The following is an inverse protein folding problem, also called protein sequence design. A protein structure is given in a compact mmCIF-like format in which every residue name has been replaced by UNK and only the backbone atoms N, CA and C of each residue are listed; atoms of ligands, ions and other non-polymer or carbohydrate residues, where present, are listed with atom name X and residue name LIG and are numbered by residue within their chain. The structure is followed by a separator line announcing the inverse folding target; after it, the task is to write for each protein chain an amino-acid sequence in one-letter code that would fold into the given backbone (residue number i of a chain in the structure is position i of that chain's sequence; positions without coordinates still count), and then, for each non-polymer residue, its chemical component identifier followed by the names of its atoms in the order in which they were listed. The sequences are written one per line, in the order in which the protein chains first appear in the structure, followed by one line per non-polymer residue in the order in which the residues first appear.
data_IF_992209922005
#
_entry.id   IF_992209922005
#
_cell.length_a   1.000
_cell.length_b   1.000
_cell.length_c   1.000
_cell.angle_alpha   90.00
_cell.angle_beta   90.00
_cell.angle_gamma   90.00
#
_symmetry.space_group_name_H-M   'P 1'
#
loop_
_entity.id
_entity.type
_entity.pdbx_description
1 polymer ?
#
# COMPACT_ATOMS: atom_id res chain seq x y z
N UNK A 1 21.01 4.02 8.36
CA UNK A 1 20.53 2.88 9.37
C UNK A 1 19.37 2.92 9.48
N UNK A 2 18.76 3.80 9.62
CA UNK A 2 17.11 3.55 9.13
C UNK A 2 15.98 3.72 7.94
N UNK A 3 17.16 4.37 7.15
CA UNK A 3 16.72 3.93 5.51
C UNK A 3 17.20 2.29 5.04
N UNK A 4 18.00 1.81 5.68
CA UNK A 4 18.27 0.68 5.21
C UNK A 4 17.07 -0.29 5.83
N UNK A 5 16.97 0.18 7.09
CA UNK A 5 16.29 -0.85 8.18
C UNK A 5 14.50 -1.02 7.49
N UNK A 6 14.22 0.15 6.91
CA UNK A 6 12.96 0.66 6.37
C UNK A 6 12.77 -0.44 5.25
N UNK A 7 14.24 -0.40 4.27
CA UNK A 7 13.40 -1.18 2.94
C UNK A 7 13.81 -3.04 3.64
N UNK A 8 14.70 -3.93 4.23
CA UNK A 8 14.24 -4.74 4.78
C UNK A 8 13.22 -4.99 6.06
N UNK A 9 12.50 -4.05 5.99
CA UNK A 9 11.20 -4.29 6.51
C UNK A 9 10.15 -5.00 6.02
N UNK A 10 10.20 -4.95 4.64
CA UNK A 10 8.98 -5.91 3.97
C UNK A 10 9.31 -6.74 3.70
N UNK A 11 8.47 -7.92 4.43
CA UNK A 11 8.78 -9.29 4.05
C UNK A 11 7.61 -10.28 3.05
N UNK A 12 7.84 -10.89 2.29
CA UNK A 12 7.16 -11.08 1.46
C UNK A 12 6.92 -12.43 1.39
N UNK A 13 5.82 -13.24 2.30
CA UNK A 13 5.29 -14.39 2.93
C UNK A 13 4.89 -15.41 1.64
N UNK A 14 5.07 -15.17 -0.19
CA UNK A 14 4.19 -15.93 -1.56
C UNK A 14 5.17 -17.26 -1.11
N UNK A 15 6.17 -17.90 -0.73
CA UNK A 15 7.37 -18.71 -0.78
C UNK A 15 6.50 -19.63 0.75
N UNK A 16 5.90 -18.95 1.91
CA UNK A 16 5.36 -19.67 3.30
C UNK A 16 4.08 -19.54 2.44
N UNK A 17 3.46 -18.84 2.07
CA UNK A 17 1.70 -19.20 1.38
C UNK A 17 1.36 -20.38 0.64
N UNK A 18 2.36 -20.56 -0.69
CA UNK A 18 2.21 -21.53 -1.68
C UNK A 18 2.33 -22.66 -0.51
N UNK A 19 3.32 -22.73 0.83
CA UNK A 19 3.78 -23.99 1.57
C UNK A 19 2.01 -24.59 2.11
N UNK A 20 1.55 -23.12 3.20
CA UNK A 20 -0.12 -23.19 3.55
C UNK A 20 -0.80 -23.64 2.89
N UNK A 21 -0.82 -23.30 1.47
CA UNK A 21 -2.20 -23.99 0.55
C UNK A 21 -2.09 -25.67 0.43
N UNK A 22 -0.50 -25.74 0.27
CA UNK A 22 -0.19 -27.37 0.17
C UNK A 22 -0.40 -28.14 1.11
N UNK A 23 -0.26 -27.85 2.39
CA UNK A 23 -0.62 -28.95 3.57
C UNK A 23 -2.15 -27.82 3.80
N UNK A 24 -2.84 -27.42 3.38
CA UNK A 24 -3.87 -27.18 3.73
C UNK A 24 -4.64 -26.62 4.84
N UNK A 25 -3.71 -25.63 5.46
CA UNK A 25 -3.56 -24.48 6.71
C UNK A 25 -5.18 -24.12 7.11
N UNK A 26 -5.11 -23.99 8.05
CA UNK A 26 -6.08 -22.62 8.12
C UNK A 26 -6.65 -21.73 7.93
N UNK A 27 -7.79 -21.54 6.73
CA UNK A 27 -7.97 -20.51 5.65
C UNK A 27 -7.80 -19.16 6.48
N UNK A 28 -8.10 -19.02 7.99
CA UNK A 28 -7.91 -17.55 8.48
C UNK A 28 -6.38 -17.10 8.84
N UNK A 29 -5.73 -18.09 9.04
CA UNK A 29 -4.64 -17.84 9.01
C UNK A 29 -3.81 -17.91 7.93
N UNK A 30 -4.31 -17.87 6.35
CA UNK A 30 -3.79 -17.88 5.46
C UNK A 30 -3.95 -16.42 5.29
N UNK A 31 -5.29 -15.58 5.52
CA UNK A 31 -6.00 -14.62 5.47
C UNK A 31 -4.98 -13.39 5.97
N UNK A 32 -4.60 -13.93 7.40
CA UNK A 32 -4.17 -13.37 8.08
C UNK A 32 -2.69 -12.75 7.77
N UNK A 33 -1.51 -13.47 7.53
CA UNK A 33 -0.53 -13.40 7.44
C UNK A 33 -0.53 -13.00 6.00
N UNK A 34 -1.36 -12.74 4.99
CA UNK A 34 -1.58 -12.63 3.63
C UNK A 34 -1.53 -10.84 3.52
N UNK A 35 -2.57 -10.65 4.46
CA UNK A 35 -3.00 -9.13 4.91
C UNK A 35 -2.28 -8.62 5.53
N UNK A 36 -1.31 -8.82 6.71
CA UNK A 36 0.18 -8.89 7.18
C UNK A 36 0.93 -8.11 6.45
N UNK A 37 1.14 -9.11 5.38
CA UNK A 37 2.44 -8.80 4.76
C UNK A 37 1.69 -7.62 3.51
N UNK A 38 0.53 -7.58 3.08
CA UNK A 38 -0.06 -5.99 2.15
C UNK A 38 0.55 -4.98 3.15
N UNK A 39 -0.44 -5.12 4.01
CA UNK A 39 -0.08 -4.04 5.32
C UNK A 39 1.32 -3.50 5.27
N UNK A 40 2.36 -4.44 5.69
CA UNK A 40 3.67 -3.82 5.62
C UNK A 40 4.42 -3.49 4.70
N UNK A 41 4.25 -4.05 3.21
CA UNK A 41 4.53 -3.70 1.70
C UNK A 41 4.51 -2.34 2.01
N UNK A 42 3.24 -1.69 2.58
CA UNK A 42 2.35 -0.13 2.72
C UNK A 42 3.22 0.56 3.23
N UNK A 43 3.68 -0.05 4.60
CA UNK A 43 3.91 0.86 5.53
C UNK A 43 5.43 0.93 5.54
N UNK A 44 6.47 -0.44 4.85
CA UNK A 44 7.66 -0.28 4.01
C UNK A 44 7.83 1.03 3.30
N UNK A 45 7.48 1.10 2.44
CA UNK A 45 7.11 2.56 1.43
C UNK A 45 7.38 3.75 1.84
N UNK A 46 6.33 3.92 2.89
CA UNK A 46 6.09 4.95 3.71
C UNK A 46 7.35 5.56 4.70
N UNK A 47 7.74 4.62 5.22
CA UNK A 47 8.87 4.94 6.23
C UNK A 47 9.91 4.86 5.34
N UNK A 48 10.24 4.51 4.10
CA UNK A 48 11.36 4.45 3.26
C UNK A 48 11.67 5.91 2.73
N UNK A 49 10.31 6.50 2.25
CA UNK A 49 10.39 7.84 1.41
C UNK A 49 10.53 8.87 2.74
N UNK A 50 9.82 8.60 4.07
CA UNK A 50 10.03 9.56 5.22
C UNK A 50 12.05 9.70 5.32
N UNK A 51 12.28 8.14 5.79
CA UNK A 51 13.76 8.50 6.03
C UNK A 51 14.91 8.65 4.65
N UNK A 52 14.84 8.72 3.68
CA UNK A 52 15.25 9.24 1.96
C UNK A 52 14.92 10.50 2.58
N UNK A 53 14.25 11.48 2.66
CA UNK A 53 14.21 12.43 2.93
C UNK A 53 14.77 13.43 4.30
N UNK A 54 14.66 12.16 4.89
CA UNK A 54 15.83 13.20 6.44
C UNK A 54 16.95 12.99 6.12
N UNK A 55 17.63 12.00 5.21
CA UNK A 55 19.06 11.61 4.46
C UNK A 55 19.20 12.96 4.05
N UNK A 56 18.44 13.61 2.83
CA UNK A 56 18.08 14.90 1.88
C UNK A 56 18.75 16.12 2.81
N UNK A 57 18.17 16.02 4.00
CA UNK A 57 17.98 17.56 4.60
C UNK A 57 19.28 17.53 5.27
N UNK A 58 19.81 16.19 5.84
CA UNK A 58 21.40 16.16 6.16
C UNK A 58 20.85 16.56 8.28
N UNK A 59 21.54 14.92 8.88
CA UNK A 59 21.52 14.77 9.67
C UNK A 59 21.67 15.40 11.13
N UNK A 60 22.54 16.85 10.62
CA UNK A 60 22.77 18.06 11.42
C UNK A 60 21.71 18.75 11.41
N UNK A 61 20.57 19.14 10.52
CA UNK A 61 19.44 20.25 10.25
C UNK A 61 18.36 19.27 10.98
N UNK A 62 18.31 18.45 11.73
CA UNK A 62 16.90 17.35 11.80
C UNK A 62 16.55 18.37 13.18
N UNK A 63 15.35 19.09 13.59
CA UNK A 63 14.89 19.30 14.38
C UNK A 63 14.16 18.51 15.00
N UNK A 64 13.44 18.71 16.32
CA UNK A 64 12.23 17.98 16.84
C UNK A 64 11.02 18.17 15.88
N UNK A 65 10.37 19.14 15.34
CA UNK A 65 9.91 19.68 14.65
C UNK A 65 9.34 18.76 13.65
N UNK A 66 10.64 18.19 12.83
CA UNK A 66 10.41 17.68 11.74
C UNK A 66 10.46 16.28 12.08
N UNK A 67 10.73 15.70 13.13
CA UNK A 67 10.58 13.92 13.54
C UNK A 67 8.61 14.13 14.27
N UNK A 68 8.18 15.06 14.07
CA UNK A 68 6.84 14.98 14.46
C UNK A 68 6.08 15.25 13.16
N UNK A 69 6.65 16.57 12.53
CA UNK A 69 6.30 16.51 11.02
C UNK A 69 6.69 14.83 10.41
N UNK A 70 6.94 14.64 10.33
CA UNK A 70 7.24 13.10 9.42
C UNK A 70 6.22 11.92 10.46
N UNK A 71 5.80 11.87 11.57
CA UNK A 71 5.21 11.23 12.33
C UNK A 71 3.76 11.37 11.54
N UNK A 72 3.49 13.06 11.76
CA UNK A 72 2.50 13.12 11.41
C UNK A 72 1.86 13.02 9.86
N UNK A 73 2.76 13.69 8.66
CA UNK A 73 3.03 12.72 7.32
C UNK A 73 2.92 11.38 7.35
N UNK A 74 3.41 11.05 8.12
CA UNK A 74 3.27 9.05 7.73
C UNK A 74 1.77 8.90 7.98
N UNK A 75 1.13 9.07 8.92
CA UNK A 75 -0.84 8.65 9.08
C UNK A 75 -1.58 9.32 7.89
N UNK A 76 -1.08 10.79 7.47
CA UNK A 76 -1.89 11.78 6.33
C UNK A 76 -1.35 11.00 5.11
N UNK A 77 -0.17 10.07 4.72
CA UNK A 77 -0.03 9.60 3.20
C UNK A 77 -0.61 8.03 3.20
N UNK A 78 -0.86 7.33 4.59
CA UNK A 78 -1.12 6.23 4.73
C UNK A 78 -2.76 6.37 4.77
N UNK A 79 -3.22 7.11 5.58
CA UNK A 79 -4.99 7.27 5.50
C UNK A 79 -4.96 7.79 4.16
N UNK A 80 -4.94 9.02 3.61
CA UNK A 80 -4.52 9.60 2.60
C UNK A 80 -4.95 8.39 1.03
N UNK A 81 -3.98 7.75 1.25
CA UNK A 81 -3.89 6.40 -0.04
C UNK A 81 -5.02 5.41 0.70
N UNK A 82 -5.34 5.14 1.91
CA UNK A 82 -6.58 3.87 1.69
C UNK A 82 -7.97 4.79 1.34
N UNK A 83 -8.27 6.32 2.01
CA UNK A 83 -9.10 6.47 1.26
C UNK A 83 -9.46 7.12 -0.20
N UNK A 84 -8.51 7.07 -0.97
CA UNK A 84 -8.64 7.08 -2.50
C UNK A 84 -8.34 5.86 -2.72
N UNK A 85 -8.10 5.17 -2.63
CA UNK A 85 -7.98 3.18 -2.71
C UNK A 85 -10.00 2.52 -2.17
N UNK A 86 -10.30 3.36 -1.34
CA UNK A 86 -12.02 2.87 -1.14
C UNK A 86 -12.66 4.11 -2.13
N UNK A 87 -12.37 5.07 -2.22
CA UNK A 87 -12.81 5.57 -3.02
C UNK A 87 -13.12 4.54 -5.00
N UNK A 88 -11.92 4.70 -5.10
CA UNK A 88 -11.94 3.67 -6.09
C UNK A 88 -12.21 2.63 -6.63
N UNK A 89 -12.35 1.65 -5.42
CA UNK A 89 -12.83 0.36 -5.16
C UNK A 89 -14.28 0.31 -5.43
N UNK A 90 -14.60 1.54 -4.61
CA UNK A 90 -16.32 1.77 -4.63
C UNK A 90 -16.27 2.53 -6.41
N UNK A 91 -16.06 3.27 -7.08
CA UNK A 91 -16.50 3.46 -8.05
C UNK A 91 -16.10 2.51 -9.17
N UNK A 92 -14.84 1.08 -8.87
CA UNK A 92 -14.72 0.16 -9.93
C UNK A 92 -15.83 -0.81 -9.42
N UNK A 93 -16.55 -0.85 -8.04
CA UNK A 93 -18.16 -2.00 -8.40
C UNK A 93 -19.29 -1.19 -8.64
N UNK A 94 -19.25 -0.10 -8.90
CA UNK A 94 -20.39 0.65 -9.58
C UNK A 94 -20.08 0.69 -10.88
N UNK A 95 -19.03 0.73 -11.66
CA UNK A 95 -19.26 0.59 -13.07
C UNK A 95 -19.21 -1.39 -13.56
N UNK A 96 -18.35 -1.59 -12.73
CA UNK A 96 -18.83 -3.04 -13.04
C UNK A 96 -20.35 -3.68 -12.85
N UNK A 97 -21.03 -3.14 -12.19
CA UNK A 97 -22.37 -3.30 -11.96
C UNK A 97 -22.94 -3.06 -13.74
N UNK A 98 -22.91 -1.75 -14.21
CA UNK A 98 -23.25 -1.85 -15.10
C UNK A 98 -22.74 -2.60 -16.51
N UNK A 99 -21.68 -3.32 -16.29
CA UNK A 99 -20.95 -4.41 -17.33
C UNK A 99 -21.87 -5.42 -17.79
N UNK A 100 -22.58 -5.87 -16.89
CA UNK A 100 -23.79 -6.99 -17.48
C UNK A 100 -23.51 -8.01 -18.53
N UNK A 101 -23.49 -6.99 -19.95
CA UNK A 101 -23.97 -7.38 -21.36
C UNK A 101 -22.42 -8.19 -21.65
N UNK A 102 -21.40 -7.39 -21.17
CA UNK A 102 -20.14 -8.33 -22.00
C UNK A 102 -19.09 -8.02 -20.35
N UNK A 103 -19.37 -9.47 -20.05
CA UNK A 103 -18.36 -9.84 -19.08
C UNK A 103 -16.90 -10.03 -19.19
N UNK A 104 -16.15 -10.22 -20.78
CA UNK A 104 -14.85 -10.04 -21.06
C UNK A 104 -14.08 -8.79 -20.53
N UNK A 105 -15.10 -7.68 -20.36
CA UNK A 105 -14.55 -6.79 -20.00
C UNK A 105 -13.93 -6.13 -18.86
N UNK A 106 -14.86 -7.18 -18.05
CA UNK A 106 -14.86 -7.16 -16.21
C UNK A 106 -12.96 -6.74 -15.93
N UNK A 107 -12.46 -8.01 -16.14
CA UNK A 107 -11.27 -7.54 -15.61
C UNK A 107 -10.25 -6.78 -16.35
N UNK A 108 -10.46 -6.21 -17.15
CA UNK A 108 -9.73 -5.08 -18.04
C UNK A 108 -9.83 -3.99 -17.34
N UNK A 109 -11.69 -3.48 -16.84
CA UNK A 109 -11.76 -2.53 -16.24
C UNK A 109 -11.40 -2.77 -14.49
N UNK A 110 -11.27 -3.87 -13.95
CA UNK A 110 -10.45 -3.75 -12.66
C UNK A 110 -9.43 -3.71 -12.98
N UNK A 111 -8.57 -4.23 -13.64
CA UNK A 111 -7.13 -3.59 -13.58
C UNK A 111 -6.75 -2.41 -14.00
N UNK A 112 -7.37 -1.18 -14.79
CA UNK A 112 -7.41 -0.06 -15.41
C UNK A 112 -7.51 0.74 -13.85
N UNK A 113 -8.66 0.79 -12.95
CA UNK A 113 -9.19 1.43 -12.11
C UNK A 113 -8.63 1.60 -11.24
N UNK A 114 -7.70 0.05 -10.91
CA UNK A 114 -6.81 0.23 -9.84
C UNK A 114 -5.15 0.64 -10.45
N UNK A 115 -5.15 0.62 -11.12
CA UNK A 115 -4.05 1.67 -11.58
C UNK A 115 -4.47 3.28 -11.89
N UNK A 116 -5.33 3.21 -12.28
CA UNK A 116 -5.90 4.58 -12.05
C UNK A 116 -6.31 5.08 -10.60
N UNK A 117 -6.35 4.35 -9.53
CA UNK A 117 -6.36 4.44 -7.82
C UNK A 117 -4.72 4.51 -7.54
N UNK A 118 -4.08 4.22 -7.80
CA UNK A 118 -2.38 4.13 -7.69
C UNK A 118 -2.08 5.38 -8.04
N UNK A 119 -2.12 5.71 -9.42
CA UNK A 119 -1.46 6.86 -10.08
C UNK A 119 -2.15 8.25 -9.85
N UNK A 120 -3.67 8.39 -8.86
CA UNK A 120 -4.15 9.17 -8.06
C UNK A 120 -3.42 9.19 -6.79
N UNK A 121 -3.32 8.55 -6.33
CA UNK A 121 -2.74 8.27 -4.93
C UNK A 121 -1.05 9.08 -5.39
N UNK A 122 -0.40 8.58 -6.09
CA UNK A 122 0.92 9.12 -6.43
C UNK A 122 1.01 10.29 -6.72
N UNK A 123 -0.19 11.32 -7.65
CA UNK A 123 0.01 12.61 -7.84
C UNK A 123 -0.51 13.14 -6.61
N UNK A 124 -1.14 12.86 -5.51
CA UNK A 124 -1.79 13.68 -4.70
C UNK A 124 -0.49 13.54 -3.72
N UNK A 125 0.85 13.12 -3.67
CA UNK A 125 1.89 12.70 -3.20
C UNK A 125 1.39 11.42 -1.60
N UNK A 126 0.46 10.82 -2.26
CA UNK A 126 -0.54 9.61 -0.78
C UNK A 126 0.45 8.29 -1.39
N UNK A 127 0.20 7.37 -0.65
CA UNK A 127 0.59 6.44 -0.50
C UNK A 127 -0.17 5.46 -1.68
N UNK A 128 0.04 5.43 -2.86
CA UNK A 128 -0.28 4.72 -4.13
C UNK A 128 -0.39 3.11 -3.74
N UNK A 129 0.12 2.38 -3.13
CA UNK A 129 0.09 0.92 -2.37
C UNK A 129 -0.75 1.12 -1.86
N UNK A 130 -1.33 1.82 -0.83
CA UNK A 130 -2.29 1.78 -0.02
C UNK A 130 -3.54 2.14 -1.00
N UNK A 131 -3.31 2.73 -2.11
CA UNK A 131 -4.70 2.88 -2.69
C UNK A 131 -5.16 1.73 -3.88
#
# INVERSE_FOLDING_TARGET
MFLFGSLISAVDPVAVLAVFEEIQVNEILYIVVFGESLLNDAVTVVLYHLFESYTEMGLKNIIYQDVLAGLANFFVVALGGTVIGVIWGLATGFVTKFTNEVRVIEPIFIFVMAYLAYLNAEIFHMSGILA
#
